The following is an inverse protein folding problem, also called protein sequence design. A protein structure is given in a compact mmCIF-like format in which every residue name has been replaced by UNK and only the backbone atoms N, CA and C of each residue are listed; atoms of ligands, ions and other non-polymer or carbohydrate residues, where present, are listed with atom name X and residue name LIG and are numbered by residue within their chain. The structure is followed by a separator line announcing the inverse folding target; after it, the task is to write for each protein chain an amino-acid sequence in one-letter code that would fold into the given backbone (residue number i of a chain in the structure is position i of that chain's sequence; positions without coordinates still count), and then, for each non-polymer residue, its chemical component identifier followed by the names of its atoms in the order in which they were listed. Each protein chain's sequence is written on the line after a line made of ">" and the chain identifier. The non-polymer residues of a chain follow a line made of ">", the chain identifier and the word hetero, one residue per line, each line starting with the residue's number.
data_IF_304255508935
#
_entry.id   IF_304255508935
#
_cell.length_a   1.000
_cell.length_b   1.000
_cell.length_c   1.000
_cell.angle_alpha   90.00
_cell.angle_beta   90.00
_cell.angle_gamma   90.00
#
_symmetry.space_group_name_H-M   'P 1'
#
loop_
_entity.id
_entity.type
_entity.pdbx_description
1 polymer ?
#
# COMPACT_ATOMS: atom_id res chain seq x y z
N UNK A 1 26.08 65.97 -10.92
CA UNK A 1 25.05 65.63 -9.48
C UNK A 1 24.07 65.16 -9.60
N UNK A 2 23.60 64.03 -9.46
CA UNK A 2 22.07 63.47 -9.35
C UNK A 2 22.52 62.15 -8.45
N UNK A 3 21.73 62.16 -7.30
CA UNK A 3 21.77 60.58 -6.56
C UNK A 3 20.78 59.75 -7.51
N UNK A 4 20.74 58.16 -7.10
CA UNK A 4 19.83 57.21 -7.13
C UNK A 4 20.36 56.74 -5.75
N UNK A 5 19.33 56.45 -4.83
CA UNK A 5 19.79 55.18 -4.06
C UNK A 5 18.78 53.93 -4.51
N UNK A 6 19.13 52.96 -3.29
CA UNK A 6 18.08 51.97 -3.01
C UNK A 6 18.64 50.59 -4.15
N UNK A 7 18.72 49.15 -3.35
CA UNK A 7 18.65 48.42 -2.86
C UNK A 7 19.52 47.21 -2.82
N UNK A 8 19.72 47.05 -1.25
CA UNK A 8 20.40 45.44 -1.40
C UNK A 8 19.44 44.57 -1.49
N UNK A 9 20.14 43.84 -2.34
CA UNK A 9 19.84 41.87 -2.39
C UNK A 9 20.15 41.12 -1.56
N UNK A 10 19.31 40.59 -0.65
CA UNK A 10 19.54 39.25 0.66
C UNK A 10 19.29 38.61 -0.21
N UNK A 11 20.32 37.72 -0.41
CA UNK A 11 20.01 36.75 -1.11
C UNK A 11 20.68 35.46 0.01
N UNK A 12 20.21 34.83 0.41
CA UNK A 12 20.22 33.41 1.61
C UNK A 12 20.29 32.34 0.25
N UNK A 13 21.43 31.46 0.65
CA UNK A 13 21.92 30.62 -0.34
C UNK A 13 20.45 29.64 -0.15
N UNK A 14 19.90 28.61 -0.65
CA UNK A 14 19.18 27.61 -0.40
C UNK A 14 20.40 26.34 -0.79
N UNK A 15 20.34 25.83 0.29
CA UNK A 15 21.15 24.75 0.71
C UNK A 15 20.19 23.50 0.45
N UNK A 16 20.41 23.02 -1.04
CA UNK A 16 19.64 21.66 -1.25
C UNK A 16 20.21 20.72 -0.73
N UNK A 17 20.04 20.08 0.68
CA UNK A 17 20.36 18.73 1.24
C UNK A 17 20.09 17.72 0.12
N UNK A 18 20.85 17.48 -0.41
CA UNK A 18 20.77 15.91 -1.05
C UNK A 18 21.02 14.71 -0.28
N UNK A 19 19.65 14.50 0.35
CA UNK A 19 20.25 13.32 1.27
C UNK A 19 20.54 11.96 0.96
N UNK A 20 21.53 11.51 0.78
CA UNK A 20 21.14 10.09 0.14
C UNK A 20 21.13 8.89 1.34
N UNK A 21 19.73 8.74 1.13
CA UNK A 21 19.20 7.28 2.02
C UNK A 21 19.36 6.39 2.05
N UNK A 22 19.38 5.25 2.82
CA UNK A 22 19.88 4.11 2.61
C UNK A 22 19.74 3.35 1.20
N UNK A 23 20.62 2.99 0.33
CA UNK A 23 19.68 2.20 -1.47
C UNK A 23 18.85 1.99 -0.86
N UNK A 24 17.84 2.00 -1.46
CA UNK A 24 16.25 1.79 -1.59
C UNK A 24 15.86 0.08 -2.04
N UNK A 25 16.18 -0.87 -0.93
CA UNK A 25 15.82 -2.31 -0.76
C UNK A 25 14.61 -2.47 -1.53
N UNK A 26 14.49 -2.52 -2.95
CA UNK A 26 13.22 -2.85 -3.72
C UNK A 26 12.84 -4.58 -3.57
N UNK A 27 11.26 -4.83 -3.50
CA UNK A 27 11.08 -6.43 -3.59
C UNK A 27 12.02 -6.64 -5.07
N UNK A 28 12.63 -7.80 -5.61
CA UNK A 28 13.06 -8.20 -6.40
C UNK A 28 12.13 -8.80 -7.05
N UNK A 29 11.07 -8.21 -7.82
CA UNK A 29 10.10 -8.61 -8.39
C UNK A 29 10.93 -9.47 -10.29
N UNK A 30 10.05 -10.54 -10.50
CA UNK A 30 10.47 -11.48 -11.84
C UNK A 30 10.73 -10.01 -13.09
N UNK A 31 11.22 -10.20 -14.25
CA UNK A 31 11.75 -9.03 -15.10
C UNK A 31 10.60 -9.14 -15.69
N UNK A 32 9.19 -10.51 -15.67
CA UNK A 32 8.45 -10.65 -16.78
C UNK A 32 7.97 -12.32 -16.90
N UNK A 33 7.41 -11.97 -18.00
CA UNK A 33 7.07 -14.04 -17.70
C UNK A 33 8.06 -15.16 -17.92
N UNK A 34 8.33 -15.93 -16.93
CA UNK A 34 9.82 -16.94 -17.38
C UNK A 34 9.21 -17.36 -18.43
N UNK A 35 10.72 -18.14 -19.09
CA UNK A 35 10.38 -18.97 -20.25
C UNK A 35 10.12 -20.42 -20.37
N UNK A 36 9.75 -20.50 -18.84
CA UNK A 36 8.89 -22.21 -18.58
C UNK A 36 8.41 -21.97 -16.91
N UNK A 37 7.25 -21.68 -16.61
CA UNK A 37 6.77 -22.00 -15.78
C UNK A 37 6.65 -22.99 -14.40
N UNK A 38 7.05 -23.09 -13.67
CA UNK A 38 6.78 -24.02 -12.63
C UNK A 38 6.22 -23.67 -11.48
N UNK A 39 6.39 -24.17 -9.90
CA UNK A 39 5.36 -24.28 -9.13
C UNK A 39 6.37 -22.70 -8.36
N UNK A 40 7.45 -22.46 -8.26
CA UNK A 40 8.44 -21.53 -7.69
C UNK A 40 8.32 -20.47 -8.44
N UNK A 41 7.82 -19.96 -10.08
CA UNK A 41 7.83 -18.98 -10.95
C UNK A 41 6.52 -18.91 -10.53
N UNK A 42 5.49 -19.83 -10.63
CA UNK A 42 4.11 -19.00 -9.80
C UNK A 42 4.15 -17.95 -8.22
N UNK A 43 4.65 -18.80 -7.42
CA UNK A 43 4.73 -17.97 -6.15
C UNK A 43 5.24 -16.71 -6.24
N UNK A 44 6.44 -16.86 -7.00
CA UNK A 44 7.24 -15.76 -7.29
C UNK A 44 6.18 -14.90 -7.92
N UNK A 45 5.48 -15.11 -8.87
CA UNK A 45 4.55 -13.63 -9.28
C UNK A 45 3.55 -13.79 -8.99
N UNK A 46 2.95 -14.49 -8.02
CA UNK A 46 1.87 -14.66 -6.73
C UNK A 46 2.64 -13.53 -5.76
N UNK A 47 3.60 -13.65 -5.09
CA UNK A 47 4.38 -12.50 -4.08
C UNK A 47 4.20 -11.19 -4.83
N UNK A 48 4.70 -11.24 -6.43
CA UNK A 48 4.64 -9.90 -7.06
C UNK A 48 3.55 -9.57 -6.85
N UNK A 49 2.21 -9.80 -7.36
CA UNK A 49 0.90 -9.77 -7.26
C UNK A 49 0.36 -9.24 -5.80
N UNK A 50 0.81 -9.44 -4.85
CA UNK A 50 0.71 -8.90 -3.57
C UNK A 50 1.81 -7.82 -3.26
N UNK A 51 2.97 -7.50 -3.70
CA UNK A 51 3.77 -6.43 -3.81
C UNK A 51 2.67 -5.36 -4.51
N UNK A 52 2.30 -5.77 -5.61
CA UNK A 52 2.39 -4.94 -6.37
C UNK A 52 0.50 -3.85 -5.74
N UNK A 53 -0.24 -4.99 -5.21
CA UNK A 53 -1.70 -4.38 -4.51
C UNK A 53 -0.88 -3.90 -3.32
N UNK A 54 0.19 -4.01 -2.80
CA UNK A 54 0.23 -3.03 -1.27
C UNK A 54 1.03 -2.18 -1.37
N UNK A 55 1.60 -1.78 -3.00
CA UNK A 55 2.50 -0.48 -3.06
C UNK A 55 1.00 0.69 -3.64
N UNK A 56 0.14 0.18 -4.15
CA UNK A 56 -1.25 0.98 -4.39
C UNK A 56 -2.19 1.16 -3.35
N UNK A 57 -2.22 0.40 -2.16
CA UNK A 57 -3.10 1.34 -0.78
C UNK A 57 -2.54 2.44 0.35
N UNK A 58 -1.21 2.47 0.34
CA UNK A 58 -0.59 3.70 1.05
C UNK A 58 -1.11 4.90 0.09
N UNK A 59 -0.59 4.66 -1.42
CA UNK A 59 -0.69 5.92 -1.99
C UNK A 59 -2.18 6.34 -2.00
N UNK A 60 -2.81 5.54 -2.32
CA UNK A 60 -4.38 6.26 -2.00
C UNK A 60 -5.06 6.16 -1.48
N UNK A 61 -4.56 6.25 -0.14
CA UNK A 61 -4.81 6.18 1.26
C UNK A 61 -4.46 7.48 2.09
N UNK A 62 -2.52 7.84 1.93
CA UNK A 62 -2.02 8.74 1.93
C UNK A 62 -3.29 10.18 1.18
N UNK A 63 -3.53 9.79 0.16
CA UNK A 63 -3.86 11.24 -0.59
C UNK A 63 -5.52 11.63 -0.32
N UNK A 64 -6.06 10.19 0.08
CA UNK A 64 -7.55 10.35 0.86
C UNK A 64 -7.56 10.85 2.48
N UNK A 65 -6.50 11.19 2.87
CA UNK A 65 -6.64 11.45 4.35
C UNK A 65 -6.05 12.83 4.56
N UNK A 66 -5.48 13.28 3.10
CA UNK A 66 -5.22 14.74 2.53
C UNK A 66 -6.53 15.47 2.21
N UNK A 67 -7.63 14.98 1.64
CA UNK A 67 -8.62 15.69 1.57
C UNK A 67 -9.73 16.78 2.57
N UNK A 68 -9.82 17.22 2.18
CA UNK A 68 -11.20 17.67 3.05
C UNK A 68 -12.43 18.83 2.51
N UNK A 69 -12.93 18.90 2.72
CA UNK A 69 -13.51 17.51 4.26
C UNK A 69 -13.74 16.28 4.28
N UNK A 70 -13.24 15.50 4.87
CA UNK A 70 -12.98 13.67 4.63
C UNK A 70 -14.64 13.74 4.42
N UNK A 71 -15.96 13.86 4.35
CA UNK A 71 -17.19 13.51 4.01
C UNK A 71 -17.14 14.19 2.65
N UNK A 72 -16.00 15.03 1.85
CA UNK A 72 -16.06 15.18 0.39
C UNK A 72 -16.39 13.27 -0.68
N UNK A 73 -17.52 14.02 -1.54
CA UNK A 73 -17.44 13.07 -2.92
C UNK A 73 -16.01 11.93 -3.35
N UNK A 74 -15.19 13.08 -3.56
CA UNK A 74 -13.33 12.72 -4.11
C UNK A 74 -13.04 11.84 -3.30
N UNK A 75 -12.95 12.30 -1.46
CA UNK A 75 -12.51 11.76 -0.18
C UNK A 75 -13.69 10.53 -0.61
N UNK A 76 -14.88 10.28 -0.52
CA UNK A 76 -15.44 8.60 -0.46
C UNK A 76 -15.25 7.47 -1.70
N UNK A 77 -14.61 8.01 -2.92
CA UNK A 77 -14.35 7.92 -4.19
C UNK A 77 -12.93 6.88 -3.75
N UNK A 78 -12.10 8.01 -3.79
CA UNK A 78 -10.94 7.64 -3.00
C UNK A 78 -10.63 6.22 -2.10
N UNK A 79 -11.45 6.20 -0.95
CA UNK A 79 -12.01 5.17 -0.04
C UNK A 79 -11.95 4.26 -0.12
N UNK A 80 -13.07 4.21 -1.57
CA UNK A 80 -13.63 3.41 -1.96
C UNK A 80 -13.32 2.34 -2.65
N UNK A 81 -11.42 3.00 -3.61
CA UNK A 81 -10.45 2.28 -4.19
C UNK A 81 -10.04 1.41 -3.35
N UNK A 82 -9.73 2.41 -2.48
CA UNK A 82 -8.42 2.12 -1.47
C UNK A 82 -8.84 0.64 -0.71
N UNK A 83 -10.18 0.35 -0.30
CA UNK A 83 -11.18 -1.05 0.10
C UNK A 83 -10.79 -2.26 -0.70
N UNK A 84 -11.37 -1.67 -2.24
CA UNK A 84 -11.27 -2.81 -3.23
C UNK A 84 -9.90 -3.09 -3.37
N UNK A 85 -8.70 -2.28 -2.76
CA UNK A 85 -7.27 -2.79 -3.68
C UNK A 85 -6.80 -3.61 -1.87
N UNK A 86 -7.47 -3.21 -0.80
CA UNK A 86 -7.12 -4.53 -0.14
C UNK A 86 -7.92 -5.57 -0.24
N UNK A 87 -8.92 -5.68 -0.95
CA UNK A 87 -9.69 -6.88 -0.92
C UNK A 87 -8.93 -7.62 -2.41
N UNK A 88 -8.20 -6.49 -3.22
CA UNK A 88 -7.13 -7.38 -4.53
C UNK A 88 -5.95 -8.13 -3.64
N UNK A 89 -5.51 -7.36 -2.60
CA UNK A 89 -4.19 -8.04 -1.77
C UNK A 89 -4.64 -9.32 -1.16
N UNK A 90 -6.01 -9.42 -0.28
CA UNK A 90 -6.04 -10.15 0.12
C UNK A 90 -6.34 -11.58 -0.96
N UNK A 91 -7.03 -11.24 -2.01
CA UNK A 91 -7.01 -12.48 -3.24
C UNK A 91 -5.66 -12.90 -3.70
N UNK A 92 -5.21 -11.75 -4.23
CA UNK A 92 -3.37 -12.39 -4.63
C UNK A 92 -2.84 -12.94 -3.58
N UNK A 93 -3.18 -12.65 -2.03
CA UNK A 93 -1.98 -13.91 -1.27
C UNK A 93 -3.07 -15.12 -0.96
N UNK A 94 -4.22 -14.99 -1.31
CA UNK A 94 -5.39 -16.17 -1.05
C UNK A 94 -4.45 -16.80 -2.70
N UNK A 95 -4.20 -16.48 -3.71
CA UNK A 95 -3.63 -17.39 -5.16
C UNK A 95 -2.58 -17.74 -4.45
N UNK A 96 -1.45 -16.97 -3.87
CA UNK A 96 0.08 -17.46 -3.72
C UNK A 96 -0.16 -18.41 -2.28
N UNK A 97 -1.14 -18.49 -1.52
CA UNK A 97 -1.05 -19.44 -0.47
C UNK A 97 -1.70 -20.64 -0.93
N UNK A 98 -2.67 -20.46 -1.65
CA UNK A 98 -2.56 -21.79 -2.39
C UNK A 98 -2.18 -22.72 -3.17
N UNK A 99 -0.96 -21.76 -4.08
CA UNK A 99 0.18 -22.33 -4.48
C UNK A 99 0.81 -22.95 -3.98
N UNK A 100 0.59 -23.25 -2.45
CA UNK A 100 1.46 -23.37 -1.21
C UNK A 100 3.03 -22.46 -0.62
N UNK A 101 2.81 -21.12 -0.84
CA UNK A 101 3.34 -20.80 -0.69
C UNK A 101 2.85 -19.75 0.71
N UNK A 102 4.02 -18.49 1.05
CA UNK A 102 3.25 -17.65 2.17
C UNK A 102 3.66 -16.35 1.98
N UNK A 103 2.45 -16.00 1.59
CA UNK A 103 2.41 -13.95 1.65
C UNK A 103 3.59 -13.57 2.52
N UNK A 104 4.36 -12.75 1.77
CA UNK A 104 4.81 -11.54 2.80
C UNK A 104 4.98 -10.51 2.42
N UNK A 105 4.51 -9.54 3.34
CA UNK A 105 4.16 -8.17 3.08
C UNK A 105 4.90 -7.22 4.05
N UNK A 106 5.55 -7.72 5.66
CA UNK A 106 6.35 -6.69 6.61
C UNK A 106 8.26 -7.05 6.07
N UNK A 107 9.02 -6.28 6.52
CA UNK A 107 9.94 -6.16 5.72
C UNK A 107 10.66 -4.87 5.07
N UNK A 108 12.42 -5.17 5.15
CA UNK A 108 12.88 -3.55 4.50
C UNK A 108 12.54 -3.62 2.90
N UNK A 109 12.54 -4.94 2.61
CA UNK A 109 12.35 -5.24 1.34
C UNK A 109 10.93 -5.66 0.58
N UNK A 110 10.04 -5.72 1.48
CA UNK A 110 8.83 -5.97 0.80
C UNK A 110 7.71 -4.24 1.59
N UNK A 111 7.92 -3.69 2.52
CA UNK A 111 7.13 -2.78 3.07
C UNK A 111 7.47 -1.61 2.28
N UNK A 112 6.26 -1.05 1.53
CA UNK A 112 6.33 -0.53 0.67
C UNK A 112 7.11 1.09 0.84
N UNK A 113 8.06 1.19 -0.16
CA UNK A 113 8.48 2.79 -0.09
C UNK A 113 8.28 3.88 -1.29
N UNK A 114 8.62 4.99 -1.01
CA UNK A 114 8.33 6.10 -1.81
C UNK A 114 9.48 7.04 -2.15
N UNK A 115 9.79 7.37 -3.05
CA UNK A 115 9.13 6.81 -4.68
C UNK A 115 9.70 5.82 -4.77
N UNK A 116 8.38 5.08 -5.55
CA UNK A 116 8.79 4.07 -6.74
C UNK A 116 7.95 4.29 -7.87
N UNK A 117 8.65 3.20 -8.76
CA UNK A 117 7.84 2.86 -10.25
C UNK A 117 7.01 1.71 -10.00
N UNK A 118 5.97 1.71 -10.50
CA UNK A 118 5.19 -0.08 -10.42
C UNK A 118 5.68 -0.63 -12.35
N UNK A 119 5.56 0.25 -12.80
CA UNK A 119 4.99 -0.39 -14.23
C UNK A 119 6.43 -0.26 -15.24
N UNK A 120 6.66 -0.80 -16.38
CA UNK A 120 7.43 -0.91 -17.71
C UNK A 120 7.13 0.83 -17.87
N UNK A 121 5.88 1.55 -18.10
CA UNK A 121 6.26 3.07 -18.24
C UNK A 121 7.02 4.05 -17.00
N UNK A 122 7.43 5.00 -17.03
CA UNK A 122 8.23 5.58 -16.19
C UNK A 122 7.56 6.41 -15.18
N UNK A 123 6.49 5.98 -14.39
CA UNK A 123 5.72 6.57 -13.53
C UNK A 123 6.29 6.38 -12.33
N UNK A 124 6.55 7.18 -11.94
CA UNK A 124 7.34 7.37 -10.13
C UNK A 124 6.20 8.02 -9.47
N UNK A 125 5.45 7.03 -8.89
CA UNK A 125 4.44 7.24 -7.82
C UNK A 125 5.15 7.69 -6.42
N UNK A 126 4.63 8.78 -5.83
CA UNK A 126 4.83 9.78 -4.54
C UNK A 126 3.63 9.89 -3.47
N UNK A 127 4.32 9.48 -2.57
CA UNK A 127 3.32 9.62 -1.37
C UNK A 127 2.87 11.35 -1.48
N UNK A 128 2.04 12.02 -1.41
CA UNK A 128 2.17 13.68 -2.18
C UNK A 128 -0.08 13.80 -2.04
N UNK A 129 0.07 14.93 -1.50
CA UNK A 129 -1.29 16.12 -1.49
C UNK A 129 -2.44 15.57 -2.92
N UNK A 130 -3.59 15.70 -3.13
CA UNK A 130 -3.85 14.83 -4.60
C UNK A 130 -4.21 16.47 -5.41
N UNK A 131 -3.20 16.76 -5.34
CA UNK A 131 -3.14 17.59 -6.80
C UNK A 131 -3.25 17.50 -7.75
N UNK A 132 -3.95 17.76 -8.88
CA UNK A 132 -4.43 17.39 -10.04
C UNK A 132 -3.50 16.82 -10.49
N UNK A 133 -1.92 16.71 -11.25
CA UNK A 133 -1.26 15.52 -11.41
C UNK A 133 -0.60 14.49 -10.73
N UNK A 134 -0.81 14.66 -9.21
CA UNK A 134 -0.93 13.15 -8.48
C UNK A 134 -1.96 12.32 -8.84
N UNK A 135 -3.39 13.31 -8.85
CA UNK A 135 -4.54 12.70 -9.54
C UNK A 135 -4.55 11.95 -11.10
N UNK A 136 -4.08 12.29 -11.63
CA UNK A 136 -3.55 11.69 -13.04
C UNK A 136 -3.12 10.60 -13.51
N UNK A 137 -1.36 10.81 -12.19
CA UNK A 137 -0.99 9.84 -12.02
C UNK A 137 -1.65 8.57 -11.10
N UNK A 138 -2.72 8.45 -10.67
CA UNK A 138 -3.63 7.66 -10.26
C UNK A 138 -4.37 7.08 -11.02
N UNK A 139 -5.00 7.84 -12.41
CA UNK A 139 -5.50 7.39 -13.44
C UNK A 139 -4.68 6.66 -14.78
N UNK A 140 -3.03 6.91 -14.55
CA UNK A 140 -1.81 6.40 -15.32
C UNK A 140 -1.90 4.66 -15.05
N UNK A 141 -1.87 4.68 -13.33
CA UNK A 141 -1.82 3.83 -12.78
C UNK A 141 -2.57 2.61 -13.18
N UNK A 142 -3.98 3.21 -13.14
CA UNK A 142 -5.40 2.34 -13.56
C UNK A 142 -5.61 2.08 -14.70
N UNK A 143 -4.98 2.60 -16.00
CA UNK A 143 -5.51 2.56 -17.36
C UNK A 143 -5.29 1.18 -17.83
N UNK A 144 -6.35 1.07 -18.72
CA UNK A 144 -6.71 -0.20 -19.40
C UNK A 144 -5.52 -0.01 -20.06
N UNK A 145 -4.81 -1.24 -20.63
CA UNK A 145 -3.74 -1.34 -21.80
C UNK A 145 -4.44 -0.58 -23.24
N UNK A 146 -3.88 0.51 -23.67
CA UNK A 146 -3.94 1.06 -24.96
C UNK A 146 -3.26 0.34 -25.98
N UNK A 147 -4.19 -1.02 -26.83
CA UNK A 147 -3.36 -1.50 -27.67
C UNK A 147 -2.44 -0.80 -28.84
N UNK A 148 -1.18 -0.80 -28.34
CA UNK A 148 -0.26 0.02 -29.38
C UNK A 148 1.98 -0.55 -28.96
N UNK A 149 2.43 -0.51 -29.44
CA UNK A 149 3.96 -1.27 -29.62
C UNK A 149 4.28 0.18 -28.93
N UNK A 150 5.18 0.16 -28.08
CA UNK A 150 5.96 1.01 -27.16
C UNK A 150 7.35 0.62 -27.20
N UNK A 151 8.34 0.90 -28.04
CA UNK A 151 9.52 0.42 -27.66
C UNK A 151 10.23 -0.03 -26.32
N UNK A 152 11.36 -0.83 -26.67
CA UNK A 152 11.59 -0.95 -25.11
C UNK A 152 12.19 0.03 -24.47
N UNK A 153 12.64 0.72 -23.31
CA UNK A 153 13.31 0.78 -22.62
C UNK A 153 14.22 0.37 -22.09
N UNK A 154 15.49 1.04 -21.36
CA UNK A 154 16.21 -0.10 -20.46
C UNK A 154 15.48 0.08 -19.28
N UNK A 155 15.79 -2.13 -18.78
CA UNK A 155 15.78 -1.97 -16.79
C UNK A 155 16.49 -1.19 -16.42
N UNK A 156 15.30 -1.00 -15.46
CA UNK A 156 15.65 0.08 -13.72
C UNK A 156 15.51 -1.26 -13.15
N UNK A 157 16.50 -1.36 -11.94
CA UNK A 157 16.12 -2.47 -10.89
C UNK A 157 15.07 -1.90 -9.81
N UNK A 158 14.60 -0.71 -9.94
CA UNK A 158 13.73 -0.63 -9.23
C UNK A 158 12.18 -0.80 -9.58
N UNK A 159 11.79 -1.20 -10.72
CA UNK A 159 10.32 -1.65 -11.34
C UNK A 159 9.93 -2.66 -9.99
N UNK A 160 8.60 -2.33 -9.92
CA UNK A 160 7.75 -3.68 -9.39
C UNK A 160 7.57 -4.78 -10.44
N UNK A 161 7.50 -4.06 -11.94
CA UNK A 161 6.57 -4.94 -13.22
C UNK A 161 7.51 -4.27 -14.31
N UNK A 162 8.66 -4.75 -14.12
CA UNK A 162 9.39 -4.25 -15.15
C UNK A 162 9.26 -4.31 -16.87
N UNK A 163 8.53 -5.56 -17.10
CA UNK A 163 8.07 -6.06 -18.62
C UNK A 163 6.74 -5.83 -18.84
N UNK A 164 5.78 -5.53 -17.96
CA UNK A 164 4.38 -5.53 -18.10
C UNK A 164 3.75 -3.89 -18.01
N UNK A 165 2.88 -4.04 -19.08
CA UNK A 165 2.76 -2.17 -19.20
C UNK A 165 1.56 -2.12 -18.32
N UNK A 166 0.72 -3.03 -17.85
CA UNK A 166 -0.61 -2.53 -16.96
C UNK A 166 -0.63 -4.39 -16.32
N UNK A 167 -1.73 -3.46 -15.08
CA UNK A 167 -1.77 -4.46 -13.74
C UNK A 167 -2.47 -5.69 -14.68
N UNK A 168 -3.84 -5.33 -15.45
CA UNK A 168 -4.14 -6.38 -16.27
C UNK A 168 -3.62 -7.19 -16.98
N UNK A 169 -2.65 -6.45 -18.15
CA UNK A 169 -1.46 -7.85 -18.53
C UNK A 169 -0.81 -8.53 -17.51
N UNK A 170 -0.24 -7.97 -16.65
CA UNK A 170 0.02 -8.91 -15.71
C UNK A 170 -0.96 -10.41 -15.19
N UNK A 171 -1.86 -10.08 -14.83
CA UNK A 171 -2.68 -10.91 -14.31
C UNK A 171 -3.19 -11.87 -15.27
N UNK A 172 -3.25 -11.28 -16.32
CA UNK A 172 -3.49 -12.09 -17.87
C UNK A 172 -2.66 -13.37 -18.28
N UNK A 173 -1.45 -12.59 -18.15
CA UNK A 173 -0.43 -13.50 -18.10
C UNK A 173 -0.60 -14.72 -17.06
N UNK A 174 -0.64 -14.39 -16.08
CA UNK A 174 -0.75 -15.20 -14.94
C UNK A 174 -2.05 -16.33 -14.99
N UNK A 175 -3.13 -15.79 -15.60
CA UNK A 175 -4.00 -16.54 -15.80
C UNK A 175 -4.05 -17.58 -16.76
N UNK A 176 -3.35 -17.20 -18.23
CA UNK A 176 -3.08 -18.25 -19.33
C UNK A 176 -2.24 -19.26 -19.21
N UNK A 177 -1.29 -18.88 -17.80
CA UNK A 177 0.14 -19.69 -17.51
C UNK A 177 -0.72 -20.51 -16.98
N UNK A 178 -1.34 -20.52 -15.91
CA UNK A 178 -1.84 -21.22 -14.69
C UNK A 178 -3.21 -22.44 -15.34
N UNK A 179 -3.69 -21.40 -16.16
CA UNK A 179 -4.66 -22.33 -17.22
C UNK A 179 -3.68 -24.01 -18.02
N UNK A 180 -2.97 -23.21 -18.53
CA UNK A 180 -1.90 -23.74 -19.54
C UNK A 180 -1.82 -25.33 -18.47
N UNK A 181 -0.72 -24.67 -17.45
CA UNK A 181 -0.17 -25.35 -16.27
C UNK A 181 -1.15 -26.93 -15.83
N UNK A 182 -2.67 -25.89 -15.18
CA UNK A 182 -3.62 -27.00 -14.84
C UNK A 182 -3.92 -28.13 -15.63
N UNK A 183 -3.81 -28.19 -17.24
CA UNK A 183 -4.47 -28.63 -18.51
C UNK A 183 -3.45 -29.79 -18.52
N UNK A 184 -1.94 -29.46 -18.50
CA UNK A 184 -1.20 -30.52 -18.25
C UNK A 184 -0.52 -31.10 -17.37
N UNK A 185 -1.00 -30.48 -16.14
CA UNK A 185 -0.80 -30.89 -14.68
C UNK A 185 -2.14 -31.09 -14.11
N UNK A 186 -3.37 -31.58 -14.50
CA UNK A 186 -4.63 -31.70 -13.63
C UNK A 186 -4.12 -31.84 -12.06
N UNK A 187 -4.58 -31.17 -10.95
CA UNK A 187 -5.02 -31.23 -9.64
C UNK A 187 -3.21 -31.19 -9.12
N UNK A 188 -2.04 -30.61 -9.57
CA UNK A 188 -0.89 -30.50 -8.98
C UNK A 188 -0.95 -28.62 -9.02
N UNK A 189 -1.28 -27.94 -9.90
CA UNK A 189 -1.22 -26.27 -9.25
C UNK A 189 -1.40 -25.92 -8.08
N UNK A 190 -2.56 -26.29 -7.23
CA UNK A 190 -2.98 -26.31 -5.93
C UNK A 190 -3.03 -26.87 -4.82
N UNK A 191 -2.45 -26.42 -3.56
CA UNK A 191 -2.39 -27.00 -2.05
C UNK A 191 -3.63 -27.11 -1.59
N UNK A 192 -4.54 -27.90 -1.48
CA UNK A 192 -6.05 -27.82 -0.52
C UNK A 192 -5.60 -27.65 0.38
N UNK A 193 -4.61 -28.21 1.19
CA UNK A 193 -4.67 -28.24 2.57
C UNK A 193 -4.15 -26.93 3.56
N UNK A 194 -4.14 -25.91 2.27
CA UNK A 194 -4.05 -24.12 2.36
C UNK A 194 -5.53 -23.45 2.84
N UNK A 195 -6.61 -24.42 2.23
CA UNK A 195 -7.62 -23.25 2.39
C UNK A 195 -8.18 -22.81 3.53
N UNK A 196 -8.01 -23.52 4.74
CA UNK A 196 -8.56 -23.21 5.77
C UNK A 196 -7.52 -21.76 6.53
N UNK A 197 -6.68 -21.29 5.79
CA UNK A 197 -5.55 -20.15 6.06
C UNK A 197 -5.97 -18.97 4.84
N UNK A 198 -6.83 -19.45 4.37
CA UNK A 198 -7.00 -18.24 3.12
C UNK A 198 -8.19 -17.16 3.78
N UNK A 199 -8.42 -16.37 2.97
CA UNK A 199 -8.96 -15.11 2.90
C UNK A 199 -10.45 -15.66 2.77
N UNK A 200 -11.61 -15.49 3.66
CA UNK A 200 -13.05 -16.16 3.05
C UNK A 200 -13.95 -14.66 2.98
N UNK A 201 -15.31 -15.05 2.78
CA UNK A 201 -16.14 -13.77 2.92
C UNK A 201 -16.51 -13.51 4.21
N UNK A 202 -16.51 -14.97 5.31
CA UNK A 202 -16.52 -14.35 6.76
C UNK A 202 -15.76 -13.50 7.54
N UNK A 203 -14.80 -12.73 6.88
CA UNK A 203 -13.73 -12.02 7.40
C UNK A 203 -14.18 -10.72 6.88
N UNK A 204 -14.93 -10.60 6.63
CA UNK A 204 -15.30 -9.07 6.40
C UNK A 204 -16.69 -8.77 5.36
N UNK A 205 -17.23 -8.49 6.51
CA UNK A 205 -19.13 -8.16 6.18
C UNK A 205 -19.36 -7.06 5.24
N UNK A 206 -17.81 -6.35 4.90
CA UNK A 206 -18.14 -5.37 4.04
C UNK A 206 -17.68 -5.26 2.44
N UNK A 207 -16.77 -6.00 2.23
CA UNK A 207 -15.56 -6.17 1.21
C UNK A 207 -16.44 -7.48 0.28
N UNK A 208 -16.96 -7.35 -0.58
CA UNK A 208 -18.05 -7.99 -1.56
C UNK A 208 -17.08 -8.43 -2.77
N UNK A 209 -17.16 -10.10 -2.85
CA UNK A 209 -16.19 -10.52 -4.36
C UNK A 209 -14.85 -11.38 -3.40
N UNK A 210 -14.95 -11.42 -2.11
CA UNK A 210 -13.78 -12.42 -1.62
C UNK A 210 -14.07 -13.43 -1.50
N UNK A 211 -13.12 -14.68 -2.35
CA UNK A 211 -13.26 -16.23 -2.13
C UNK A 211 -12.04 -16.79 -2.32
N UNK A 212 -12.38 -17.74 -1.42
CA UNK A 212 -10.88 -18.93 -1.50
C UNK A 212 -10.40 -19.54 -2.99
N UNK A 213 -9.04 -19.56 -2.88
CA UNK A 213 -8.74 -20.33 -4.15
C UNK A 213 -8.17 -21.87 -4.17
N UNK A 214 -9.14 -22.85 -4.47
CA UNK A 214 -9.22 -24.41 -4.29
C UNK A 214 -8.58 -24.62 -5.55
N UNK A 215 -9.03 -24.14 -6.75
CA UNK A 215 -8.93 -24.90 -7.97
C UNK A 215 -8.90 -22.89 -8.95
N UNK A 216 -8.27 -24.02 -10.38
CA UNK A 216 -8.71 -23.07 -11.59
C UNK A 216 -9.31 -21.96 -11.78
N UNK A 217 -10.29 -22.54 -11.48
CA UNK A 217 -11.61 -21.82 -11.56
C UNK A 217 -11.79 -20.79 -10.67
N UNK A 218 -11.54 -21.11 -9.36
CA UNK A 218 -11.60 -19.95 -8.17
C UNK A 218 -10.45 -18.88 -8.39
N UNK A 219 -9.53 -19.28 -8.96
CA UNK A 219 -8.19 -18.68 -9.20
C UNK A 219 -8.33 -17.86 -10.16
N UNK A 220 -8.99 -17.85 -11.30
CA UNK A 220 -9.23 -17.23 -12.61
C UNK A 220 -10.35 -16.14 -11.89
N UNK A 221 -11.08 -16.35 -11.15
CA UNK A 221 -12.22 -15.80 -10.76
C UNK A 221 -11.82 -14.94 -9.96
N UNK A 222 -10.88 -14.53 -8.82
CA UNK A 222 -10.08 -13.40 -8.25
C UNK A 222 -9.42 -12.71 -9.31
N UNK A 223 -8.74 -13.26 -10.22
CA UNK A 223 -7.63 -12.44 -10.97
C UNK A 223 -8.56 -11.48 -11.90
N UNK A 224 -9.71 -12.47 -12.05
CA UNK A 224 -10.70 -11.37 -13.24
C UNK A 224 -11.39 -10.38 -12.34
N UNK A 225 -11.43 -10.66 -11.24
CA UNK A 225 -12.43 -9.25 -10.48
C UNK A 225 -11.27 -8.52 -9.91
N UNK A 226 -10.07 -8.57 -9.85
CA UNK A 226 -9.05 -7.67 -9.72
C UNK A 226 -8.78 -7.08 -10.72
N UNK A 227 -8.87 -7.52 -12.17
CA UNK A 227 -8.96 -6.68 -13.38
C UNK A 227 -9.82 -5.92 -13.66
N UNK A 228 -11.43 -6.54 -13.71
CA UNK A 228 -12.86 -5.86 -13.93
C UNK A 228 -12.84 -4.48 -13.08
N UNK A 229 -12.26 -4.32 -11.97
CA UNK A 229 -12.66 -3.49 -10.25
C UNK A 229 -11.40 -2.30 -10.94
N UNK A 230 -9.96 -2.94 -11.28
CA UNK A 230 -8.87 -1.59 -11.38
C UNK A 230 -9.33 -1.06 -12.87
N UNK A 231 -8.82 -1.75 -13.76
CA UNK A 231 -9.21 -1.35 -15.07
C UNK A 231 -10.33 -1.54 -15.81
N UNK A 232 -11.31 -1.79 -15.58
CA UNK A 232 -12.63 -2.01 -15.93
C UNK A 232 -12.78 -3.02 -17.10
N UNK A 233 -13.93 -3.93 -17.06
CA UNK A 233 -13.93 -5.38 -18.25
C UNK A 233 -15.37 -5.80 -17.66
N UNK A 234 -16.17 -6.88 -18.68
CA UNK A 234 -17.10 -7.01 -18.67
C UNK A 234 -18.42 -6.31 -18.36
N UNK A 235 -18.61 -6.19 -17.34
CA UNK A 235 -20.22 -5.67 -16.56
C UNK A 235 -19.69 -4.27 -15.72
N UNK A 236 -18.54 -4.06 -15.38
CA UNK A 236 -18.34 -3.27 -14.53
C UNK A 236 -17.93 -2.17 -15.22
N UNK A 237 -18.95 -0.68 -14.98
CA UNK A 237 -18.72 0.34 -14.91
C UNK A 237 -18.22 1.22 -14.39
N UNK A 238 -17.82 1.38 -12.86
CA UNK A 238 -17.14 1.88 -11.91
C UNK A 238 -15.87 1.36 -11.45
N UNK A 239 -14.94 0.95 -12.27
CA UNK A 239 -13.58 0.81 -12.01
C UNK A 239 -12.56 1.53 -11.66
N UNK A 240 -11.49 1.82 -11.01
CA UNK A 240 -11.00 2.85 -9.98
C UNK A 240 -10.14 3.51 -11.41
N UNK A 241 -10.16 3.19 -12.76
CA UNK A 241 -9.52 4.27 -14.01
C UNK A 241 -10.61 5.27 -13.97
N UNK A 242 -12.10 4.69 -14.28
CA UNK A 242 -13.10 5.44 -14.70
C UNK A 242 -13.68 6.18 -13.34
N UNK A 243 -12.90 5.54 -12.13
CA UNK A 243 -13.28 6.57 -11.05
C UNK A 243 -12.33 7.54 -10.59
N UNK A 244 -10.72 7.51 -11.12
CA UNK A 244 -9.84 8.53 -11.06
C UNK A 244 -10.17 9.59 -12.15
N UNK A 245 -10.43 9.00 -13.08
CA UNK A 245 -10.61 9.90 -14.65
C UNK A 245 -11.96 10.89 -14.73
N UNK A 246 -13.05 10.24 -13.14
CA UNK A 246 -13.83 11.49 -12.89
C UNK A 246 -13.63 12.63 -12.39
N UNK A 247 -12.62 11.65 -11.26
CA UNK A 247 -12.02 12.68 -10.40
C UNK A 247 -10.92 13.88 -10.61
N UNK A 248 -10.44 13.58 -11.95
CA UNK A 248 -9.41 14.28 -12.59
C UNK A 248 -9.83 15.61 -13.13
N UNK A 249 -11.10 15.56 -13.52
CA UNK A 249 -11.59 16.68 -13.93
C UNK A 249 -12.44 17.58 -12.76
N UNK A 250 -12.48 17.15 -11.60
CA UNK A 250 -12.69 17.91 -10.08
C UNK A 250 -11.82 18.84 -9.07
N UNK A 251 -12.23 19.94 -8.53
CA UNK A 251 -11.55 20.46 -7.64
C UNK A 251 -11.34 19.85 -6.59
N UNK A 252 -10.46 19.39 -6.22
CA UNK A 252 -10.77 18.99 -4.66
C UNK A 252 -9.42 19.54 -3.73
N UNK A 253 -10.19 20.29 -2.37
CA UNK A 253 -9.70 20.79 -1.49
C UNK A 253 -8.75 19.89 -0.64
N UNK A 254 -7.51 19.97 -0.53
CA UNK A 254 -6.55 19.06 0.56
C UNK A 254 -5.81 19.86 1.50
N UNK A 255 -5.67 19.35 2.35
CA UNK A 255 -4.06 19.65 3.17
C UNK A 255 -3.08 20.11 2.45
N UNK A 256 -2.38 20.84 2.02
CA UNK A 256 -0.68 20.69 1.88
C UNK A 256 0.50 20.38 2.63
N UNK A 257 0.68 19.01 2.88
CA UNK A 257 1.83 17.79 3.31
C UNK A 257 2.84 17.82 2.83
N UNK A 258 4.11 18.02 3.52
CA UNK A 258 5.31 17.32 3.25
C UNK A 258 5.25 15.89 2.07
N UNK A 259 5.51 15.90 0.80
CA UNK A 259 5.70 14.72 -0.01
C UNK A 259 7.04 13.46 0.57
N UNK A 260 6.50 12.36 0.19
CA UNK A 260 7.20 11.39 0.31
C UNK A 260 7.67 11.54 1.91
N UNK A 261 7.31 11.21 2.91
CA UNK A 261 7.65 11.49 4.01
C UNK A 261 8.49 10.48 4.48
N UNK A 262 9.70 10.85 5.01
CA UNK A 262 10.37 9.99 5.79
C UNK A 262 10.64 10.29 7.81
N UNK A 263 9.94 9.59 8.75
CA UNK A 263 9.87 9.54 10.01
C UNK A 263 11.36 10.30 10.39
N UNK A 264 12.38 9.62 9.83
CA UNK A 264 13.86 10.03 10.44
C UNK A 264 14.31 11.26 9.43
N UNK A 265 13.30 12.43 9.07
CA UNK A 265 13.92 13.72 8.04
C UNK A 265 14.06 14.50 9.39
N UNK A 266 15.50 15.15 9.57
CA UNK A 266 15.65 16.10 9.91
C UNK A 266 14.68 17.22 10.79
N UNK A 267 13.99 17.47 9.49
CA UNK A 267 13.16 18.22 9.55
C UNK A 267 11.96 18.17 11.22
N UNK A 268 11.96 16.83 11.12
CA UNK A 268 10.85 16.05 12.25
C UNK A 268 11.81 15.98 13.67
N UNK A 269 13.37 16.41 13.53
CA UNK A 269 14.24 16.03 14.73
C UNK A 269 13.81 16.91 16.23
N UNK A 270 13.65 16.22 17.53
CA UNK A 270 13.22 17.26 18.91
C UNK A 270 11.74 17.73 18.22
N UNK A 271 10.90 17.35 17.53
CA UNK A 271 9.74 17.42 17.34
C UNK A 271 8.87 16.86 17.95
N UNK A 272 7.58 16.73 19.07
CA UNK A 272 6.90 16.07 19.15
C UNK A 272 6.22 15.44 18.35
N UNK A 273 5.76 15.63 16.97
CA UNK A 273 4.71 15.55 16.01
C UNK A 273 5.61 14.41 15.24
N UNK A 274 7.27 13.90 15.43
CA UNK A 274 7.75 13.03 15.12
C UNK A 274 7.86 11.38 15.91
N UNK A 275 6.90 11.66 17.14
CA UNK A 275 6.38 10.78 17.96
C UNK A 275 4.72 10.32 17.35
N UNK A 276 4.44 11.53 16.86
CA UNK A 276 2.86 10.79 16.01
C UNK A 276 3.27 10.02 15.24
N UNK A 277 4.25 10.53 14.50
CA UNK A 277 4.65 9.68 12.63
C UNK A 277 4.83 8.09 12.97
N UNK A 278 5.80 8.23 13.88
CA UNK A 278 6.35 6.76 14.58
C UNK A 278 5.58 5.84 14.73
N UNK A 279 4.56 6.15 15.59
CA UNK A 279 3.21 5.50 15.85
C UNK A 279 2.42 5.26 14.64
N UNK A 280 2.50 6.16 14.13
CA UNK A 280 1.84 5.64 12.35
C UNK A 280 2.63 4.54 12.03
N UNK A 281 3.94 4.74 11.66
CA UNK A 281 4.98 3.83 11.38
C UNK A 281 4.78 2.17 11.92
N UNK A 282 4.74 2.09 13.34
CA UNK A 282 4.55 1.14 14.23
C UNK A 282 3.08 0.63 13.54
N UNK A 283 2.28 1.05 13.87
CA UNK A 283 0.90 0.57 14.18
C UNK A 283 0.33 0.02 12.33
N UNK A 284 1.11 0.47 11.38
CA UNK A 284 1.35 -0.05 9.88
C UNK A 284 1.84 -1.43 9.62
N UNK A 285 3.21 -1.16 10.48
CA UNK A 285 4.05 -2.45 10.43
C UNK A 285 3.50 -3.38 10.83
N UNK A 286 2.90 -3.35 12.45
CA UNK A 286 2.31 -4.34 12.97
C UNK A 286 0.79 -4.65 12.52
N UNK A 287 0.05 -3.82 11.31
CA UNK A 287 -0.84 -4.41 10.15
C UNK A 287 -0.47 -5.63 9.30
N UNK A 288 0.74 -5.17 9.01
CA UNK A 288 1.29 -5.83 7.76
C UNK A 288 1.84 -7.36 8.16
N UNK A 289 2.10 -6.96 9.71
CA UNK A 289 2.57 -8.87 10.32
C UNK A 289 1.47 -9.35 10.35
N UNK A 290 -0.40 -8.74 10.91
CA UNK A 290 -1.09 -9.18 11.56
C UNK A 290 -1.64 -9.87 10.02
N UNK A 291 -1.96 -8.79 8.78
CA UNK A 291 -2.20 -9.29 7.67
C UNK A 291 -1.39 -10.39 7.03
N UNK A 292 -0.12 -10.65 7.69
CA UNK A 292 0.48 -11.62 6.74
C UNK A 292 0.08 -13.14 7.36
N UNK A 293 -0.09 -13.00 8.94
CA UNK A 293 -0.04 -14.17 9.51
C UNK A 293 -1.14 -14.91 9.41
N UNK A 294 -2.63 -13.77 8.86
CA UNK A 294 -3.87 -14.80 8.88
C UNK A 294 -3.57 -15.70 7.30
N UNK A 295 -2.63 -15.63 6.20
CA UNK A 295 -2.40 -16.68 6.00
C UNK A 295 -1.14 -17.56 6.08
N UNK A 296 -1.06 -17.88 7.56
CA UNK A 296 -0.39 -18.59 8.26
C UNK A 296 -0.88 -19.85 9.15
N UNK A 297 -1.96 -18.62 10.54
CA UNK A 297 -2.17 -19.67 11.32
C UNK A 297 -3.99 -19.36 11.04
N UNK A 298 -4.25 -20.88 10.94
CA UNK A 298 -5.39 -21.14 11.59
C UNK A 298 -6.23 -20.93 12.74
N UNK A 299 -5.68 -20.73 13.57
CA UNK A 299 -6.03 -20.97 15.36
C UNK A 299 -6.49 -19.64 15.83
N UNK A 300 -5.77 -18.76 15.38
CA UNK A 300 -5.99 -17.28 15.79
C UNK A 300 -6.27 -16.21 14.49
N UNK A 301 -7.23 -16.92 13.78
CA UNK A 301 -8.10 -16.21 12.68
C UNK A 301 -8.80 -15.38 12.74
N UNK A 302 -9.79 -15.40 13.94
CA UNK A 302 -10.42 -14.56 14.03
C UNK A 302 -9.72 -12.99 15.11
N UNK A 303 -8.83 -13.54 15.73
CA UNK A 303 -8.01 -12.60 16.45
C UNK A 303 -7.08 -11.83 15.55
N UNK A 304 -6.42 -12.45 14.28
CA UNK A 304 -6.13 -11.84 13.57
C UNK A 304 -6.63 -10.23 12.19
N UNK A 305 -8.04 -11.33 12.08
CA UNK A 305 -8.83 -10.41 11.51
C UNK A 305 -9.49 -9.20 12.04
N UNK A 306 -10.04 -9.40 13.57
CA UNK A 306 -10.02 -8.37 14.53
C UNK A 306 -8.72 -7.23 14.92
N UNK A 307 -7.27 -7.80 14.58
CA UNK A 307 -6.46 -6.70 14.50
C UNK A 307 -6.61 -6.00 13.11
N UNK A 308 -6.75 -6.73 11.80
CA UNK A 308 -6.77 -5.71 10.76
C UNK A 308 -7.75 -4.64 10.95
N UNK A 309 -8.79 -4.67 11.55
CA UNK A 309 -10.00 -3.82 11.58
C UNK A 309 -10.01 -2.62 12.51
N UNK A 310 -9.48 -3.15 14.05
CA UNK A 310 -8.67 -2.34 14.91
C UNK A 310 -7.48 -1.45 14.83
N UNK A 311 -6.35 -2.14 14.09
CA UNK A 311 -5.65 -1.13 13.42
C UNK A 311 -6.08 -0.21 11.98
N UNK A 312 -6.61 -0.45 11.17
CA UNK A 312 -7.10 0.46 10.23
C UNK A 312 -7.35 1.60 10.48
N UNK A 313 -9.03 1.55 11.49
CA UNK A 313 -9.94 2.46 11.16
C UNK A 313 -9.77 3.08 12.64
N UNK A 314 -9.70 2.56 13.82
CA UNK A 314 -9.94 3.51 15.15
C UNK A 314 -8.25 3.50 15.52
N UNK A 315 -6.92 3.21 14.78
CA UNK A 315 -5.56 3.90 15.40
C UNK A 315 -5.29 4.63 14.12
N UNK A 316 -4.60 3.79 13.16
CA UNK A 316 -4.38 4.18 12.38
C UNK A 316 -4.96 5.38 11.51
N UNK A 317 -6.37 5.30 10.84
CA UNK A 317 -6.81 6.55 10.58
C UNK A 317 -7.35 7.30 11.32
N UNK A 318 -7.31 7.47 13.07
CA UNK A 318 -6.93 8.40 14.15
C UNK A 318 -5.86 9.25 13.63
N UNK A 319 -4.72 8.46 13.45
CA UNK A 319 -3.55 9.35 13.85
C UNK A 319 -2.65 9.78 12.39
N UNK A 320 -3.43 9.57 11.48
CA UNK A 320 -3.33 10.01 9.93
C UNK A 320 -3.59 11.17 10.04
N UNK A 321 -5.36 11.16 10.69
CA UNK A 321 -6.22 12.36 10.09
C UNK A 321 -5.80 13.29 11.12
N UNK A 322 -5.47 13.11 12.11
CA UNK A 322 -4.48 13.89 12.92
C UNK A 322 -3.32 14.50 12.24
N UNK A 323 -2.40 13.70 12.44
CA UNK A 323 -1.11 14.45 11.41
C UNK A 323 -1.71 15.32 10.35
N UNK A 324 -2.21 14.73 9.41
CA UNK A 324 -2.80 16.01 8.30
C UNK A 324 -3.05 17.63 8.54
N UNK A 325 -3.73 17.45 9.98
CA UNK A 325 -3.99 18.76 10.38
C UNK A 325 -2.99 19.18 11.30
N UNK A 326 -1.77 18.61 11.57
CA UNK A 326 -0.90 19.82 12.35
C UNK A 326 -0.04 20.21 11.05
N UNK A 327 0.32 21.80 11.42
CA UNK A 327 0.58 22.79 10.84
C UNK A 327 2.36 22.27 11.13
N UNK A 328 3.39 22.31 10.08
CA UNK A 328 4.37 22.47 10.69
C UNK A 328 4.86 23.36 11.24
N UNK A 329 6.18 23.62 12.06
CA UNK A 329 6.71 24.87 12.53
C UNK A 329 7.36 25.85 11.56
N UNK A 330 6.91 27.38 10.90
CA UNK A 330 7.75 27.81 10.03
C UNK A 330 7.26 27.14 8.69
N UNK A 331 6.59 26.64 8.37
CA UNK A 331 5.93 25.97 7.03
C UNK A 331 4.58 26.13 6.64
N UNK A 332 4.18 26.48 5.48
CA UNK A 332 2.36 26.43 5.65
C UNK A 332 2.50 24.74 5.20
N UNK A 333 2.92 23.76 5.17
CA UNK A 333 2.49 22.40 5.17
C UNK A 333 2.39 21.89 6.33
N UNK A 334 1.51 20.53 6.32
CA UNK A 334 1.22 19.69 7.07
C UNK A 334 2.21 18.76 7.58
N UNK A 335 1.76 17.95 8.90
CA UNK A 335 2.47 16.49 9.00
C UNK A 335 2.01 15.33 7.79
N UNK A 336 3.08 14.58 7.24
CA UNK A 336 2.28 14.11 6.66
C UNK A 336 1.93 12.09 7.69
N UNK A 337 1.57 11.79 7.20
CA UNK A 337 1.02 10.00 7.29
C UNK A 337 2.15 9.60 6.70
N UNK A 338 3.09 9.03 7.28
CA UNK A 338 4.36 8.65 6.94
C UNK A 338 3.92 7.50 6.39
N UNK A 339 4.01 6.26 6.65
CA UNK A 339 3.86 4.93 6.15
C UNK A 339 5.13 3.93 5.92
N UNK A 340 6.35 4.85 6.74
CA UNK A 340 7.37 4.24 6.67
C UNK A 340 8.02 2.69 7.12
N UNK A 341 8.66 1.60 6.62
CA UNK A 341 9.28 0.81 7.44
C UNK A 341 9.53 0.98 8.85
N UNK A 342 9.17 0.12 9.97
CA UNK A 342 9.36 0.41 11.13
C UNK A 342 10.05 -1.08 11.83
N UNK A 343 11.29 -1.05 11.88
CA UNK A 343 11.71 -2.26 12.06
C UNK A 343 12.03 -2.71 13.82
N UNK A 344 10.94 -3.87 14.25
CA UNK A 344 10.84 -4.28 15.24
C UNK A 344 11.90 -5.11 15.36
N UNK A 345 12.28 -5.13 16.62
CA UNK A 345 13.52 -6.11 17.16
C UNK A 345 13.57 -7.37 16.86
N UNK A 346 12.26 -7.78 17.07
CA UNK A 346 11.74 -9.27 16.86
C UNK A 346 9.90 -9.42 16.59
N UNK A 347 9.63 -10.93 16.52
CA UNK A 347 8.09 -10.51 16.19
C UNK A 347 7.52 -10.50 17.99
N UNK A 348 8.26 -10.93 18.59
CA UNK A 348 7.94 -11.07 20.39
C UNK A 348 8.29 -9.67 20.59
N UNK A 349 9.15 -9.15 20.52
CA UNK A 349 8.90 -7.60 20.78
C UNK A 349 8.06 -6.26 20.33
N UNK A 350 7.57 -6.48 19.20
CA UNK A 350 6.56 -5.91 18.11
C UNK A 350 5.42 -5.62 18.55
N UNK A 351 4.67 -6.14 19.38
CA UNK A 351 3.34 -5.67 20.23
C UNK A 351 3.91 -4.77 21.37
N UNK A 352 4.98 -5.01 22.39
CA UNK A 352 5.34 -4.16 23.08
C UNK A 352 5.99 -2.52 22.29
N UNK A 353 6.93 -2.61 21.57
CA UNK A 353 7.50 -1.64 20.57
C UNK A 353 5.99 -0.44 19.91
N UNK A 354 4.94 -1.06 19.61
CA UNK A 354 3.91 -0.69 19.20
C UNK A 354 3.18 -0.31 20.14
N UNK A 355 3.43 -0.36 21.58
CA UNK A 355 2.89 -0.11 22.56
C UNK A 355 2.71 1.29 22.73
N UNK A 356 4.16 1.12 23.32
CA UNK A 356 5.21 2.33 23.60
C UNK A 356 5.63 3.27 22.40
N UNK A 357 5.25 2.85 21.44
CA UNK A 357 5.79 4.23 20.12
C UNK A 357 4.15 5.03 20.17
N UNK A 358 2.92 4.50 20.06
CA UNK A 358 1.17 5.01 20.19
C UNK A 358 1.42 5.64 21.96
N UNK A 359 1.76 5.12 23.21
CA UNK A 359 1.73 5.61 23.91
C UNK A 359 2.58 6.79 24.07
N UNK A 360 4.03 6.85 23.73
CA UNK A 360 4.67 8.12 23.44
C UNK A 360 4.18 9.25 22.68
N UNK A 361 3.15 9.06 21.73
CA UNK A 361 2.98 10.00 20.76
C UNK A 361 1.41 10.61 21.77
N UNK A 362 0.95 9.67 22.67
CA UNK A 362 -0.26 10.21 22.94
C UNK A 362 0.09 10.51 24.81
N UNK A 363 1.48 11.22 24.93
CA UNK A 363 1.58 11.70 26.09
C UNK A 363 1.50 13.09 25.45
N UNK A 364 2.36 13.43 24.07
CA UNK A 364 2.29 14.88 23.55
C UNK A 364 1.20 14.90 23.09
N UNK A 365 0.28 14.44 22.62
CA UNK A 365 -0.83 15.08 21.87
C UNK A 365 -2.60 14.74 22.71
N UNK A 366 -3.10 15.45 23.03
CA UNK A 366 -4.26 15.34 23.73
C UNK A 366 -5.54 13.90 22.77
N UNK A 367 -6.04 14.61 21.24
CA UNK A 367 -6.66 14.19 20.57
C UNK A 367 -5.96 12.35 20.11
N UNK A 368 -4.98 12.15 20.65
CA UNK A 368 -4.43 10.83 20.38
C UNK A 368 -5.06 9.79 22.06
N UNK A 369 -4.70 10.42 23.30
CA UNK A 369 -4.88 10.07 24.31
C UNK A 369 -5.76 8.79 24.46
N UNK A 370 -6.43 8.36 23.88
CA UNK A 370 -7.22 7.16 23.52
C UNK A 370 -6.77 5.77 22.85
N UNK A 371 -5.82 6.54 22.45
CA UNK A 371 -5.24 5.24 21.18
C UNK A 371 -4.57 4.10 22.08
N UNK A 372 -3.61 3.66 23.39
CA UNK A 372 -3.11 3.25 24.08
C UNK A 372 -4.51 2.03 24.72
N UNK A 373 -5.49 2.52 24.78
CA UNK A 373 -6.26 1.55 25.21
C UNK A 373 -7.19 1.22 24.13
N UNK A 374 -6.37 1.27 22.69
CA UNK A 374 -7.27 0.77 21.97
C UNK A 374 -5.96 -0.14 21.33
N UNK A 375 -4.97 -0.15 21.42
CA UNK A 375 -4.02 -0.89 21.09
C UNK A 375 -3.76 -1.88 22.10
N UNK A 376 -4.31 -1.76 23.77
CA UNK A 376 -4.26 -2.96 24.45
C UNK A 376 -5.18 -3.98 24.21
N UNK A 377 -6.14 -3.75 23.17
CA UNK A 377 -7.02 -4.35 22.44
C UNK A 377 -7.03 -5.41 21.72
N UNK A 378 -5.55 -4.95 20.83
CA UNK A 378 -5.11 -6.07 19.88
C UNK A 378 -4.38 -7.37 20.17
N UNK A 379 -4.93 -8.19 19.59
CA UNK A 379 -3.91 -9.52 19.73
C UNK A 379 -2.70 -9.02 19.68
N UNK A 380 -1.88 -10.07 20.64
CA UNK A 380 -0.30 -9.89 20.73
C UNK A 380 0.00 -11.19 20.12
N UNK A 381 1.14 -10.86 18.21
CA UNK A 381 1.47 -11.78 17.44
C UNK A 381 2.62 -12.55 18.23
N UNK A 382 2.91 -12.29 19.36
CA UNK A 382 3.99 -13.33 20.08
C UNK A 382 3.93 -14.59 20.59
N UNK A 383 2.18 -14.78 20.74
CA UNK A 383 1.00 -15.97 21.00
C UNK A 383 0.72 -16.61 19.83
N UNK A 384 1.15 -16.58 18.58
CA UNK A 384 0.59 -17.22 17.20
C UNK A 384 0.91 -18.63 17.71
N UNK A 385 1.91 -19.11 18.67
CA UNK A 385 2.85 -20.47 18.60
C UNK A 385 1.92 -20.95 20.05
N UNK A 386 1.47 -20.09 20.82
CA UNK A 386 1.42 -20.95 21.98
C UNK A 386 -0.11 -21.16 22.05
#
# INVERSE_FOLDING_TARGET
>A
MRLRQKHPASGFPSILFIHVWPTKTCFPAPEGPPLKWDIDAFREHAQTAVILELHTIPLYLFSQFCIKPASSDAARKIAGVVVQEMLHLALAGNILCALGGQPVLYGPKYTPQYPCEIFYENVELHLRSPSPPVIKDFVRVEAPSASGPVQPPQPSEDHVLPKYHTIGEFYKTLITAMQNYDKEHPGKLFDPSTANRQFNQDDSVSIDGMNQVTDITSAVTAMTLIIDQGEGGGAVTDSHWATFKELESQTIEYYEVVGDPHTSDPRYEGLPIKTAMQALDAAYCYLLLSIENTWVSSNHRDDLVDNIDKLMVPIIAKIAKFLVTQTLAGSSEHAPPPFNYFPFSSTEAAYQELKDAVGEASKNYQELKGLPDKVEKLFDLSKLHT
#
